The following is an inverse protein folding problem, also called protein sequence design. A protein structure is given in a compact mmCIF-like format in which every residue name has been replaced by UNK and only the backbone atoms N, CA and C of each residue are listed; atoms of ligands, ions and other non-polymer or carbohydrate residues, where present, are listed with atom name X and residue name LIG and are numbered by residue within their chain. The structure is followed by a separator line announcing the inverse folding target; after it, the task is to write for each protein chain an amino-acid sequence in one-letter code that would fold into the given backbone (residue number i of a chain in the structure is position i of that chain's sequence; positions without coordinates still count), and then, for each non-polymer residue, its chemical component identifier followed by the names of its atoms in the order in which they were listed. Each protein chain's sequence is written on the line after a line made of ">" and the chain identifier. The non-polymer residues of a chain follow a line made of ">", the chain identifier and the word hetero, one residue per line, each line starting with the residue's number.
data_IF_510232709406
#
_entry.id   IF_510232709406
#
_cell.length_a   1.000
_cell.length_b   1.000
_cell.length_c   1.000
_cell.angle_alpha   90.00
_cell.angle_beta   90.00
_cell.angle_gamma   90.00
#
_symmetry.space_group_name_H-M   'P 1'
#
loop_
_entity.id
_entity.type
_entity.pdbx_description
1 polymer ?
#
# COMPACT_ATOMS: atom_id res chain seq x y z
N UNK A 1 36.08 -30.03 28.46
CA UNK A 1 35.48 -28.92 27.64
C UNK A 1 35.61 -28.71 26.33
N UNK A 2 34.59 -28.73 25.70
CA UNK A 2 34.70 -28.42 24.27
C UNK A 2 34.36 -27.01 24.43
N UNK A 3 35.55 -26.34 23.77
CA UNK A 3 35.41 -24.80 23.68
C UNK A 3 34.06 -24.53 22.45
N UNK A 4 33.42 -23.27 22.72
CA UNK A 4 32.41 -23.14 21.98
C UNK A 4 32.73 -22.83 20.48
N UNK A 5 32.05 -22.99 19.71
CA UNK A 5 33.00 -22.43 18.53
C UNK A 5 32.16 -21.25 18.06
N UNK A 6 32.75 -20.08 17.98
CA UNK A 6 32.10 -18.76 17.85
C UNK A 6 31.32 -18.61 16.87
N UNK A 7 30.06 -17.97 17.19
CA UNK A 7 29.13 -17.88 15.63
C UNK A 7 29.69 -16.66 14.80
N UNK A 8 29.73 -17.68 13.62
CA UNK A 8 30.55 -16.04 12.51
C UNK A 8 29.16 -15.49 12.17
N UNK A 9 29.13 -13.96 12.35
CA UNK A 9 28.24 -13.36 12.57
C UNK A 9 27.76 -12.90 10.90
N UNK A 10 28.64 -13.36 9.71
CA UNK A 10 27.95 -13.54 8.48
C UNK A 10 26.81 -14.74 7.85
N UNK A 11 27.21 -15.79 8.63
CA UNK A 11 26.29 -17.07 8.23
C UNK A 11 24.85 -16.70 8.37
N UNK A 12 24.58 -16.81 7.56
CA UNK A 12 22.69 -16.26 7.25
C UNK A 12 22.52 -15.12 6.58
N UNK A 13 23.58 -14.01 6.39
CA UNK A 13 23.60 -13.04 5.57
C UNK A 13 23.56 -13.66 3.75
N UNK A 14 22.34 -12.68 3.71
CA UNK A 14 22.45 -12.94 2.17
C UNK A 14 22.41 -11.71 1.24
N UNK A 15 23.29 -11.17 0.36
CA UNK A 15 22.59 -10.05 -0.04
C UNK A 15 21.35 -10.17 -1.54
N UNK A 16 21.56 -11.28 -2.06
CA UNK A 16 20.45 -11.38 -2.96
C UNK A 16 18.75 -11.38 -2.21
N UNK A 17 18.80 -11.33 -0.93
CA UNK A 17 17.47 -11.37 -0.34
C UNK A 17 16.89 -9.46 -0.04
N UNK A 18 18.23 -8.65 -0.11
CA UNK A 18 17.71 -7.10 -0.60
C UNK A 18 17.24 -6.66 -1.35
N UNK A 19 16.17 -5.96 -0.79
CA UNK A 19 14.93 -5.72 -1.79
C UNK A 19 15.05 -3.82 -1.89
N UNK A 20 15.01 -3.19 -2.88
CA UNK A 20 14.67 -2.05 -3.40
C UNK A 20 13.68 -1.77 -4.31
N UNK A 21 12.49 -1.41 -4.29
CA UNK A 21 11.22 -1.08 -4.98
C UNK A 21 11.69 -0.18 -6.47
N UNK A 22 12.40 -0.02 -7.60
CA UNK A 22 12.96 0.80 -8.19
C UNK A 22 11.45 0.97 -8.97
N UNK A 23 10.46 0.55 -9.04
CA UNK A 23 9.70 0.89 -9.84
C UNK A 23 7.88 0.74 -8.51
N UNK A 24 7.47 1.72 -8.57
CA UNK A 24 6.11 1.76 -8.14
C UNK A 24 4.83 1.81 -8.41
N UNK A 25 3.31 1.06 -8.64
CA UNK A 25 2.52 1.39 -9.06
C UNK A 25 1.44 1.24 -8.18
N UNK A 26 0.41 2.35 -8.06
CA UNK A 26 -0.82 2.27 -7.45
C UNK A 26 -1.99 2.59 -8.09
N UNK A 27 -3.08 1.45 -8.13
CA UNK A 27 -4.27 1.42 -8.36
C UNK A 27 -5.29 1.04 -6.75
N UNK A 28 -6.60 2.09 -7.77
CA UNK A 28 -7.39 2.32 -6.70
C UNK A 28 -8.98 1.79 -7.29
N UNK A 29 -10.08 1.20 -6.71
CA UNK A 29 -10.99 0.94 -6.95
C UNK A 29 -12.04 1.11 -5.93
N UNK A 30 -13.80 1.34 -6.30
CA UNK A 30 -14.60 1.74 -5.16
C UNK A 30 -14.75 0.19 -4.85
N UNK A 31 -15.21 0.29 -3.68
CA UNK A 31 -15.56 -1.27 -2.86
C UNK A 31 -16.35 -1.93 -3.22
N UNK A 32 -17.12 -1.75 -4.21
CA UNK A 32 -18.25 -2.79 -5.09
C UNK A 32 -17.31 -3.08 -6.40
N UNK A 33 -16.14 -3.50 -6.71
CA UNK A 33 -15.44 -3.98 -7.57
C UNK A 33 -14.71 -4.99 -6.78
N UNK A 34 -14.63 -6.00 -7.96
CA UNK A 34 -13.96 -7.58 -7.40
C UNK A 34 -12.69 -7.10 -6.81
N UNK A 35 -12.87 -8.43 -5.46
CA UNK A 35 -11.36 -8.66 -4.70
C UNK A 35 -10.19 -9.30 -5.73
N UNK A 36 -8.96 -8.72 -5.74
CA UNK A 36 -7.80 -9.51 -6.53
C UNK A 36 -7.56 -10.29 -5.11
N UNK A 37 -7.38 -11.94 -5.66
CA UNK A 37 -7.41 -13.06 -5.20
C UNK A 37 -6.02 -13.95 -5.19
N UNK A 38 -5.74 -13.41 -6.75
CA UNK A 38 -4.22 -13.89 -6.84
C UNK A 38 -3.61 -13.33 -7.74
N UNK A 39 -2.60 -12.20 -7.93
CA UNK A 39 -2.04 -11.18 -8.74
C UNK A 39 -1.02 -11.78 -9.34
N UNK A 40 -0.49 -13.30 -9.42
CA UNK A 40 0.44 -13.53 -9.69
C UNK A 40 0.02 -15.05 -10.60
N UNK A 41 0.59 -15.55 -11.98
CA UNK A 41 0.75 -16.25 -12.54
C UNK A 41 1.43 -17.91 -12.10
N UNK A 42 0.48 -18.70 -11.97
CA UNK A 42 1.33 -20.20 -10.80
C UNK A 42 2.53 -20.67 -11.66
N UNK A 43 2.40 -21.00 -12.99
CA UNK A 43 3.28 -20.97 -13.80
C UNK A 43 4.72 -20.34 -14.00
N UNK A 44 4.78 -19.34 -13.81
CA UNK A 44 5.85 -18.24 -14.41
C UNK A 44 6.02 -17.38 -12.88
N UNK A 45 5.11 -16.75 -12.35
CA UNK A 45 4.98 -16.27 -10.83
C UNK A 45 4.99 -14.68 -12.12
N UNK A 46 4.51 -14.67 -12.66
CA UNK A 46 4.28 -13.12 -13.20
C UNK A 46 3.35 -12.39 -13.40
N UNK A 47 2.83 -11.19 -13.45
CA UNK A 47 2.01 -10.11 -12.71
C UNK A 47 0.91 -10.15 -13.73
N UNK A 48 -0.62 -10.83 -13.27
CA UNK A 48 -1.24 -10.77 -14.19
C UNK A 48 -1.93 -9.46 -14.38
N UNK A 49 -2.62 -9.20 -15.41
CA UNK A 49 -3.58 -7.62 -15.78
C UNK A 49 -4.65 -7.40 -14.67
N UNK A 50 -4.27 -6.20 -14.17
CA UNK A 50 -5.13 -5.80 -13.21
C UNK A 50 -6.24 -5.90 -13.39
N UNK A 51 -7.35 -6.18 -12.61
CA UNK A 51 -8.83 -6.41 -13.29
C UNK A 51 -9.55 -5.01 -13.41
N UNK A 52 -10.36 -4.87 -14.55
CA UNK A 52 -11.79 -3.99 -14.38
C UNK A 52 -11.86 -3.43 -13.57
N UNK A 53 -11.95 -1.85 -13.16
CA UNK A 53 -12.61 -1.18 -12.21
C UNK A 53 -11.07 -0.81 -11.18
N UNK A 54 -10.14 -0.88 -11.41
CA UNK A 54 -8.98 -0.75 -10.87
C UNK A 54 -8.47 0.46 -11.80
N UNK A 55 -8.28 1.66 -11.40
CA UNK A 55 -8.16 3.11 -11.95
C UNK A 55 -5.92 3.21 -11.50
N UNK A 56 -5.39 3.44 -12.52
CA UNK A 56 -4.63 3.53 -11.92
C UNK A 56 -4.13 5.57 -11.57
N UNK A 57 -3.34 5.09 -10.53
CA UNK A 57 -3.38 6.93 -9.92
C UNK A 57 -2.02 7.54 -10.47
N UNK A 58 -1.17 6.67 -11.13
CA UNK A 58 -0.33 7.61 -12.34
C UNK A 58 0.84 7.62 -11.01
N UNK A 59 1.82 9.03 -11.52
CA UNK A 59 3.30 8.70 -10.89
C UNK A 59 2.68 9.42 -9.32
N UNK A 60 3.42 8.98 -8.51
CA UNK A 60 3.74 9.49 -7.17
C UNK A 60 5.67 10.21 -7.16
N UNK A 61 5.43 11.04 -6.16
CA UNK A 61 7.21 11.69 -5.59
C UNK A 61 7.99 10.30 -5.55
N UNK A 62 9.33 10.61 -5.34
CA UNK A 62 9.99 10.02 -5.35
C UNK A 62 10.42 9.40 -3.58
N UNK A 63 9.98 9.91 -2.99
CA UNK A 63 9.52 9.56 -1.48
C UNK A 63 8.81 8.33 -1.01
N UNK A 64 8.26 8.01 -2.27
CA UNK A 64 7.96 6.34 -2.85
C UNK A 64 6.20 6.25 -1.53
N UNK A 65 6.05 5.29 -1.41
CA UNK A 65 4.96 4.74 -0.38
C UNK A 65 4.98 4.25 0.57
N UNK A 66 4.51 5.14 1.67
CA UNK A 66 4.92 4.58 3.30
C UNK A 66 3.67 3.52 3.38
N UNK A 67 4.01 3.03 4.45
CA UNK A 67 3.38 2.04 5.14
C UNK A 67 3.36 2.02 6.72
N UNK A 68 2.54 2.79 7.05
CA UNK A 68 2.82 3.17 8.78
C UNK A 68 2.28 2.36 9.55
N UNK A 69 2.46 1.06 10.11
CA UNK A 69 1.96 0.38 11.28
C UNK A 69 1.78 1.27 12.59
N UNK A 70 0.19 1.21 13.39
CA UNK A 70 0.30 1.92 14.59
C UNK A 70 -0.07 0.60 15.99
N UNK A 71 0.63 0.38 16.30
CA UNK A 71 0.60 -0.34 17.71
C UNK A 71 0.16 -0.12 18.78
N UNK A 72 -0.79 -0.07 19.21
CA UNK A 72 -1.10 0.29 20.68
C UNK A 72 -1.20 -0.58 21.49
N UNK A 73 -0.62 -1.25 22.94
CA UNK A 73 -0.54 -1.65 23.95
C UNK A 73 -0.98 -0.99 24.88
N UNK A 74 -1.60 -1.85 25.50
CA UNK A 74 -2.06 -1.56 26.98
C UNK A 74 -1.45 -2.19 28.37
N UNK A 75 -0.96 -1.85 28.80
CA UNK A 75 -0.20 -2.31 30.26
C UNK A 75 -0.40 -2.34 31.52
N UNK A 76 -0.56 -3.34 32.44
CA UNK A 76 -1.00 -3.29 33.30
C UNK A 76 0.06 -3.27 33.91
N UNK A 77 0.14 -2.22 35.30
CA UNK A 77 1.56 -2.26 36.09
C UNK A 77 0.89 -2.54 37.81
N UNK A 78 1.94 -2.67 38.24
CA UNK A 78 1.27 -3.93 39.65
C UNK A 78 2.32 -2.84 40.58
N UNK A 79 1.83 -2.32 41.67
CA UNK A 79 3.17 -1.75 43.02
C UNK A 79 4.08 -2.26 43.20
N UNK A 80 4.12 -3.70 42.88
CA UNK A 80 5.62 -4.10 43.75
C UNK A 80 6.54 -4.55 42.24
N UNK A 81 6.34 -3.49 41.41
CA UNK A 81 7.28 -4.01 39.77
C UNK A 81 7.42 -2.94 39.10
N UNK A 82 8.50 -2.59 39.30
CA UNK A 82 8.90 -1.67 38.33
C UNK A 82 8.41 -1.50 36.42
N UNK A 83 8.15 -2.77 35.72
CA UNK A 83 8.33 -3.38 35.35
C UNK A 83 6.24 -3.80 34.69
N UNK A 84 6.05 -3.45 33.38
CA UNK A 84 4.49 -3.81 33.70
C UNK A 84 4.23 -5.39 33.91
N UNK A 85 3.71 -5.53 34.65
CA UNK A 85 3.38 -6.83 35.18
C UNK A 85 2.12 -8.00 33.80
N UNK A 86 1.57 -7.11 32.82
CA UNK A 86 1.26 -7.77 31.51
C UNK A 86 1.01 -6.68 30.87
N UNK A 87 1.26 -7.05 29.48
CA UNK A 87 0.87 -6.30 28.51
C UNK A 87 -0.13 -6.43 27.56
N UNK A 88 -1.26 -5.88 26.56
CA UNK A 88 -1.88 -6.81 25.94
C UNK A 88 -1.97 -5.83 24.46
N UNK A 89 -2.18 -6.23 23.77
CA UNK A 89 -2.23 -5.57 22.36
C UNK A 89 -3.93 -5.04 21.98
N UNK A 90 -3.98 -3.65 21.87
CA UNK A 90 -5.44 -2.66 21.89
C UNK A 90 -5.54 -3.09 20.41
N UNK A 91 -4.93 -2.60 20.08
CA UNK A 91 -4.86 -2.05 17.77
C UNK A 91 -3.61 -2.07 18.03
N UNK A 92 -4.02 -2.71 16.09
CA UNK A 92 -2.49 -2.54 14.91
C UNK A 92 -3.37 -1.89 13.99
N UNK A 93 -3.10 -0.70 13.66
CA UNK A 93 -3.95 -0.37 12.14
C UNK A 93 -2.36 0.08 11.60
N UNK A 94 -2.51 -0.66 9.82
CA UNK A 94 -1.67 -0.56 8.96
C UNK A 94 -2.40 0.72 8.30
N UNK A 95 -2.05 1.59 7.55
CA UNK A 95 -2.34 2.74 6.99
C UNK A 95 -1.06 2.78 5.45
N UNK A 96 -1.53 3.26 4.71
CA UNK A 96 -0.78 3.78 3.29
C UNK A 96 -0.84 5.05 3.33
N UNK A 97 0.63 5.74 3.01
CA UNK A 97 0.76 7.03 2.98
C UNK A 97 1.29 7.63 1.49
N UNK A 98 0.87 8.24 0.43
CA UNK A 98 1.28 8.66 -1.03
C UNK A 98 1.03 9.99 -1.48
N UNK A 99 1.67 10.52 -2.32
CA UNK A 99 1.98 11.62 -2.71
C UNK A 99 1.58 11.38 -4.94
N UNK A 100 0.48 11.76 -5.16
CA UNK A 100 0.14 11.72 -6.22
C UNK A 100 0.88 12.46 -7.06
N UNK A 101 1.31 13.02 -7.83
CA UNK A 101 1.94 13.85 -9.02
C UNK A 101 0.20 14.51 -10.05
N UNK A 102 0.18 13.32 -10.34
CA UNK A 102 -1.07 13.47 -11.88
C UNK A 102 -2.18 14.35 -11.47
N UNK A 103 -2.62 14.94 -12.46
CA UNK A 103 -3.96 15.29 -12.30
C UNK A 103 -4.93 14.47 -13.31
N UNK A 104 -5.34 13.61 -13.15
CA UNK A 104 -6.01 12.19 -13.56
C UNK A 104 -7.55 11.88 -12.50
N UNK A 105 -8.37 11.06 -13.26
CA UNK A 105 -9.14 10.64 -12.41
C UNK A 105 -9.22 10.25 -10.67
N UNK A 106 -8.06 9.36 -10.56
CA UNK A 106 -8.38 8.47 -9.93
C UNK A 106 -7.34 8.97 -8.81
N UNK A 107 -6.27 9.93 -9.10
CA UNK A 107 -6.16 11.23 -7.91
C UNK A 107 -6.91 11.93 -7.53
N UNK A 108 -7.65 12.66 -8.14
CA UNK A 108 -8.38 13.78 -7.60
C UNK A 108 -9.96 12.87 -7.02
N UNK A 109 -10.16 11.69 -7.47
CA UNK A 109 -11.40 11.55 -6.46
C UNK A 109 -10.81 10.82 -5.11
N UNK A 110 -9.37 10.31 -5.03
CA UNK A 110 -8.98 9.83 -3.55
C UNK A 110 -8.98 11.21 -2.87
N UNK A 111 -8.18 12.41 -3.89
CA UNK A 111 -8.06 13.38 -2.32
C UNK A 111 -9.29 13.68 -2.54
N UNK A 112 -10.41 14.13 -2.76
CA UNK A 112 -11.61 14.84 -2.82
C UNK A 112 -12.82 13.92 -2.36
N UNK A 113 -12.34 12.62 -2.43
CA UNK A 113 -12.85 11.40 -1.91
C UNK A 113 -14.52 11.14 -2.65
N UNK A 114 -14.28 11.49 -4.24
CA UNK A 114 -15.78 11.48 -5.36
C UNK A 114 -15.18 9.84 -5.65
N UNK A 115 -16.42 9.28 -6.11
CA UNK A 115 -16.35 7.84 -6.63
C UNK A 115 -15.50 7.81 -7.96
N UNK A 116 -15.38 6.46 -7.94
CA UNK A 116 -13.69 6.26 -9.20
C UNK A 116 -14.66 6.04 -10.62
N UNK A 117 -15.83 5.54 -10.39
CA UNK A 117 -17.18 4.69 -11.13
C UNK A 117 -18.23 5.45 -11.58
N UNK A 118 -18.96 5.27 -12.30
CA UNK A 118 -20.00 5.37 -11.85
C UNK A 118 -20.82 6.93 -11.85
N UNK A 119 -22.06 6.81 -10.85
CA UNK A 119 -22.59 7.94 -10.93
C UNK A 119 -22.02 9.15 -10.34
N UNK A 120 -21.54 10.33 -10.34
CA UNK A 120 -20.54 11.36 -9.71
C UNK A 120 -18.95 11.29 -9.84
N UNK A 121 -19.29 9.90 -10.61
CA UNK A 121 -17.07 10.10 -10.79
C UNK A 121 -17.06 11.24 -11.89
N UNK A 122 -15.57 11.01 -12.22
CA UNK A 122 -14.93 12.42 -12.94
C UNK A 122 -15.36 12.08 -14.20
N UNK A 123 -15.84 12.67 -15.50
CA UNK A 123 -15.77 12.41 -16.89
C UNK A 123 -14.34 12.11 -17.10
N UNK A 124 -13.80 11.79 -18.45
CA UNK A 124 -12.95 11.12 -18.92
C UNK A 124 -11.83 12.67 -18.93
N UNK A 125 -10.74 12.52 -19.40
CA UNK A 125 -9.71 13.38 -19.27
C UNK A 125 -9.89 14.19 -20.31
N UNK A 126 -9.59 15.64 -20.91
CA UNK A 126 -10.19 16.30 -22.06
C UNK A 126 -11.42 16.74 -21.88
N UNK A 127 -12.30 16.56 -20.83
CA UNK A 127 -13.44 17.34 -20.42
C UNK A 127 -13.82 18.24 -19.50
N UNK A 128 -14.44 19.01 -19.55
CA UNK A 128 -14.25 20.56 -18.48
C UNK A 128 -14.29 19.52 -17.28
N UNK A 129 -13.80 19.29 -16.38
CA UNK A 129 -14.06 18.85 -14.75
C UNK A 129 -14.81 20.08 -13.92
N UNK A 130 -15.73 19.86 -13.25
CA UNK A 130 -16.26 20.86 -12.11
C UNK A 130 -16.85 19.58 -10.84
N UNK A 131 -16.38 19.80 -9.77
CA UNK A 131 -16.87 18.68 -9.12
C UNK A 131 -17.19 20.19 -7.31
N UNK A 132 -17.94 19.60 -6.75
CA UNK A 132 -18.37 20.55 -5.03
C UNK A 132 -17.55 19.73 -4.26
N UNK A 133 -17.28 20.35 -3.24
CA UNK A 133 -16.46 19.66 -1.84
C UNK A 133 -17.94 19.24 -1.42
N UNK A 134 -18.36 18.23 -1.13
CA UNK A 134 -19.42 18.02 0.20
C UNK A 134 -18.91 18.80 1.34
N UNK A 135 -20.50 19.10 1.97
CA UNK A 135 -20.61 19.82 3.14
C UNK A 135 -20.56 18.96 4.19
N UNK A 136 -20.49 17.58 3.81
CA UNK A 136 -20.25 16.80 4.96
C UNK A 136 -19.61 15.76 4.22
N UNK A 137 -18.22 15.81 4.48
CA UNK A 137 -16.88 14.49 3.85
C UNK A 137 -17.67 13.48 3.96
N UNK A 138 -17.75 12.59 2.65
CA UNK A 138 -18.09 11.55 3.06
C UNK A 138 -16.84 10.93 1.85
N UNK A 139 -16.02 10.01 3.10
CA UNK A 139 -14.99 8.88 2.45
C UNK A 139 -15.14 7.72 2.36
N UNK A 140 -15.71 7.38 1.50
CA UNK A 140 -16.03 5.94 1.11
C UNK A 140 -14.71 4.62 1.48
N UNK A 141 -15.41 3.37 1.75
CA UNK A 141 -14.17 2.98 1.71
C UNK A 141 -14.20 2.32 -0.01
N UNK A 142 -12.82 1.98 -0.22
CA UNK A 142 -11.68 1.21 -1.61
C UNK A 142 -10.78 0.68 -1.17
N UNK A 143 -10.68 -0.32 -2.56
CA UNK A 143 -9.83 -1.23 -2.83
C UNK A 143 -8.48 -0.36 -2.75
N UNK A 144 -7.58 -0.71 -2.88
CA UNK A 144 -5.86 -0.32 -3.14
C UNK A 144 -5.45 -1.18 -2.94
N UNK A 145 -4.62 -1.03 -4.38
CA UNK A 145 -3.67 -2.09 -5.02
C UNK A 145 -1.80 -1.51 -4.58
N UNK A 146 -1.51 -1.78 -4.12
CA UNK A 146 0.31 -1.63 -4.17
C UNK A 146 1.18 -2.85 -5.31
N UNK A 147 2.29 -2.50 -6.07
CA UNK A 147 2.77 -3.09 -6.69
C UNK A 147 4.15 -1.65 -6.53
N UNK A 148 5.53 -3.15 -5.92
CA UNK A 148 6.68 -2.45 -6.46
C UNK A 148 7.34 -3.49 -7.09
N UNK A 149 8.14 -3.05 -8.22
CA UNK A 149 8.98 -3.97 -8.99
C UNK A 149 10.10 -3.67 -8.44
N UNK A 150 11.30 -4.83 -8.44
CA UNK A 150 12.59 -4.98 -8.10
C UNK A 150 13.07 -6.07 -9.14
N UNK A 151 14.63 -5.99 -9.39
CA UNK A 151 14.84 -6.79 -10.39
C UNK A 151 16.29 -7.78 -9.17
N UNK A 152 15.98 -9.16 -9.59
CA UNK A 152 17.03 -9.64 -9.18
C UNK A 152 18.84 -9.46 -9.90
N UNK A 153 19.85 -10.33 -9.24
CA UNK A 153 20.60 -10.30 -10.43
C UNK A 153 21.42 -10.31 -11.51
N UNK A 154 20.45 -11.35 -11.98
CA UNK A 154 19.84 -11.83 -13.05
C UNK A 154 19.09 -11.34 -13.99
N UNK A 155 18.58 -10.56 -13.71
CA UNK A 155 17.26 -9.67 -14.31
C UNK A 155 15.60 -9.75 -14.46
N UNK A 156 15.73 -11.36 -13.63
CA UNK A 156 14.31 -11.47 -13.47
C UNK A 156 13.40 -10.79 -12.55
N UNK A 157 12.42 -10.04 -13.12
CA UNK A 157 11.58 -9.67 -11.95
C UNK A 157 10.99 -10.07 -10.89
N UNK A 158 11.35 -9.14 -9.74
CA UNK A 158 10.40 -9.69 -8.47
C UNK A 158 9.29 -8.41 -7.85
N UNK A 159 8.36 -8.96 -7.79
CA UNK A 159 7.06 -8.30 -7.42
C UNK A 159 6.74 -8.50 -5.69
N UNK A 160 6.64 -7.35 -4.79
CA UNK A 160 6.20 -6.99 -3.78
C UNK A 160 4.69 -6.56 -3.86
N UNK A 161 3.72 -7.33 -3.48
CA UNK A 161 2.38 -6.59 -3.69
C UNK A 161 1.57 -6.45 -2.32
N UNK A 162 1.22 -5.16 -2.06
CA UNK A 162 0.52 -5.28 -1.36
C UNK A 162 -1.33 -4.64 -1.43
N UNK A 163 -2.37 -5.34 -1.13
CA UNK A 163 -3.88 -5.18 -1.07
C UNK A 163 -4.20 -5.00 0.00
N UNK A 164 -5.19 -3.55 0.13
CA UNK A 164 -6.00 -3.30 1.11
C UNK A 164 -7.68 -3.32 0.27
N UNK A 165 -7.96 -4.48 0.96
CA UNK A 165 -9.25 -4.90 0.44
C UNK A 165 -10.58 -3.88 0.52
N UNK A 166 -10.00 -3.39 1.94
CA UNK A 166 -11.27 -1.98 2.67
C UNK A 166 -10.12 -1.01 3.16
N UNK A 167 -10.04 0.01 2.78
CA UNK A 167 -9.16 1.02 3.11
C UNK A 167 -10.34 2.63 3.41
N UNK A 168 -9.97 3.03 4.01
CA UNK A 168 -10.57 4.71 4.25
C UNK A 168 -9.19 5.94 4.30
N UNK A 169 -9.91 7.02 3.51
CA UNK A 169 -9.09 8.19 3.25
C UNK A 169 -9.57 8.63 4.96
N UNK A 170 -8.29 8.82 6.07
CA UNK A 170 -8.10 8.87 6.93
C UNK A 170 -7.62 10.65 6.96
N UNK A 171 -5.91 10.68 6.49
CA UNK A 171 -5.60 12.19 6.49
C UNK A 171 -5.45 12.69 4.34
N UNK A 172 -5.43 13.59 4.23
CA UNK A 172 -4.78 14.47 3.08
C UNK A 172 -4.17 15.70 3.08
N UNK A 173 -3.28 15.90 2.66
CA UNK A 173 -2.73 17.15 3.16
C UNK A 173 -2.69 18.40 2.48
N UNK A 174 -2.39 19.08 2.18
CA UNK A 174 -2.30 20.70 1.25
C UNK A 174 -2.03 20.76 -0.23
N UNK A 175 -3.07 20.64 -0.85
CA UNK A 175 -2.61 21.08 -2.21
C UNK A 175 -2.01 22.48 -2.34
N UNK A 176 -0.30 22.43 -3.05
CA UNK A 176 0.22 23.38 -3.03
C UNK A 176 0.45 23.49 -4.38
N UNK A 177 -0.06 25.23 -4.94
CA UNK A 177 0.31 25.71 -6.71
C UNK A 177 1.88 26.26 -6.37
N UNK A 178 2.45 26.19 -7.08
CA UNK A 178 3.39 26.54 -7.25
C UNK A 178 4.30 26.44 -8.60
N UNK A 179 5.22 27.61 -9.00
CA UNK A 179 6.14 27.29 -10.04
C UNK A 179 7.67 26.07 -10.20
N UNK A 180 7.90 26.44 -9.02
CA UNK A 180 8.91 25.77 -8.74
C UNK A 180 8.69 24.34 -7.89
N UNK A 181 7.56 23.44 -7.43
CA UNK A 181 7.57 22.58 -7.39
C UNK A 181 5.88 22.00 -8.20
N UNK A 182 6.21 20.62 -8.32
CA UNK A 182 4.94 20.16 -8.83
C UNK A 182 3.61 20.24 -7.98
N UNK A 183 2.45 20.44 -8.78
CA UNK A 183 1.22 20.04 -7.95
C UNK A 183 1.11 18.82 -7.05
N UNK A 184 1.29 19.13 -5.85
CA UNK A 184 1.05 17.20 -5.19
C UNK A 184 -0.15 16.93 -4.36
N UNK A 185 -0.85 15.84 -4.28
CA UNK A 185 -1.67 16.08 -3.82
C UNK A 185 -1.94 14.90 -2.18
N UNK A 186 -0.87 14.81 -1.54
CA UNK A 186 -0.86 13.85 -0.69
C UNK A 186 -2.28 13.05 0.22
N UNK A 187 -2.21 12.16 0.24
CA UNK A 187 -3.71 11.38 0.86
C UNK A 187 -2.85 10.06 1.75
N UNK A 188 -3.10 9.80 2.48
CA UNK A 188 -3.09 8.42 3.66
C UNK A 188 -4.51 7.89 3.79
N UNK A 189 -4.49 6.55 3.83
CA UNK A 189 -5.83 5.71 3.63
C UNK A 189 -5.14 4.79 4.50
N UNK A 190 -6.38 4.15 5.95
CA UNK A 190 -6.09 3.37 6.68
C UNK A 190 -7.16 2.18 6.35
N UNK A 191 -5.79 1.01 6.91
CA UNK A 191 -6.72 -0.25 6.45
C UNK A 191 -7.80 -0.84 7.16
N UNK A 192 -8.98 -1.32 7.01
CA UNK A 192 -9.62 -2.06 7.68
C UNK A 192 -10.13 -3.61 7.60
N UNK A 193 -10.31 -4.21 8.50
CA UNK A 193 -10.68 -6.08 8.55
C UNK A 193 -11.80 -5.70 7.55
N UNK A 194 -11.67 -6.09 6.39
CA UNK A 194 -12.89 -6.89 5.46
C UNK A 194 -13.52 -8.02 5.66
N UNK A 195 -14.88 -7.83 6.13
CA UNK A 195 -15.69 -9.03 6.35
C UNK A 195 -16.25 -10.45 5.57
N UNK A 196 -15.95 -9.41 4.31
CA UNK A 196 -15.81 -11.27 3.51
C UNK A 196 -14.52 -11.74 2.99
N UNK A 197 -13.40 -10.69 3.50
CA UNK A 197 -11.99 -11.78 2.95
C UNK A 197 -11.50 -12.13 4.17
N UNK A 198 -11.93 -11.22 4.86
CA UNK A 198 -10.98 -11.56 6.80
C UNK A 198 -9.99 -11.20 7.50
N UNK A 199 -9.22 -9.88 6.51
CA UNK A 199 -8.19 -9.74 6.24
C UNK A 199 -8.22 -8.18 6.34
N UNK A 200 -7.75 -7.42 7.07
CA UNK A 200 -6.96 -6.12 6.48
C UNK A 200 -6.35 -5.44 5.32
N UNK A 201 -5.26 -6.20 5.14
CA UNK A 201 -4.17 -6.04 4.21
C UNK A 201 -4.09 -7.94 3.71
N UNK A 202 -3.72 -8.14 2.42
CA UNK A 202 -2.72 -9.05 1.77
C UNK A 202 -1.89 -8.85 1.07
N UNK A 203 -0.54 -9.48 1.51
CA UNK A 203 0.84 -8.93 0.78
C UNK A 203 1.23 -10.54 -0.51
N UNK A 204 1.58 -10.22 -1.67
CA UNK A 204 1.94 -11.14 -1.90
C UNK A 204 3.84 -10.58 -2.68
N UNK A 205 4.31 -12.15 -2.53
CA UNK A 205 5.72 -11.44 -2.84
C UNK A 205 5.89 -13.00 -4.33
N UNK A 206 5.94 -12.71 -5.16
CA UNK A 206 6.31 -13.40 -6.81
C UNK A 206 6.64 -12.83 -7.44
N UNK A 207 7.52 -13.40 -8.62
CA UNK A 207 8.30 -13.13 -9.88
C UNK A 207 9.38 -14.01 -10.17
N UNK A 208 9.23 -14.14 -11.92
CA UNK A 208 10.82 -15.01 -12.26
C UNK A 208 11.77 -14.83 -11.68
N UNK A 209 12.51 -13.56 -10.71
CA UNK A 209 13.69 -13.91 -9.96
C UNK A 209 13.11 -13.97 -8.54
N UNK A 210 12.33 -14.06 -8.48
CA UNK A 210 11.83 -14.32 -6.66
C UNK A 210 11.56 -16.07 -6.64
N UNK A 211 11.10 -16.65 -7.82
CA UNK A 211 11.85 -18.09 -7.88
C UNK A 211 13.08 -18.70 -8.62
N UNK A 212 13.83 -18.06 -8.98
CA UNK A 212 15.27 -18.37 -9.62
C UNK A 212 16.08 -17.77 -7.90
N UNK A 213 15.41 -17.77 -6.82
CA UNK A 213 16.36 -17.39 -5.69
C UNK A 213 16.02 -18.85 -4.85
N UNK A 214 15.58 -19.42 -5.47
CA UNK A 214 15.24 -21.06 -4.86
C UNK A 214 15.81 -22.32 -5.13
N UNK A 215 16.69 -22.12 -6.86
CA UNK A 215 17.36 -22.80 -7.66
C UNK A 215 18.78 -23.01 -7.16
#
# INVERSE_FOLDING_TARGET
>A
MSTPVPVSLESGLHTEYIRKQLVQAVFAADITAAAIAAPFDEEDGSLLAVPDGYLPVGYTTDDGITFPSDLSISDVTSSQAVEPTRSDIESDILSASFAPQETNNATIALYEGLPLAGAGALPAIGTAWQWDRASSPRNPFRRLLFIGLDYGDDGGEIYVVKFMPRARLTNREDEQWARSTETQRPVTFNAYRDSALGTSCRNWVDGPGWRALAA
#
